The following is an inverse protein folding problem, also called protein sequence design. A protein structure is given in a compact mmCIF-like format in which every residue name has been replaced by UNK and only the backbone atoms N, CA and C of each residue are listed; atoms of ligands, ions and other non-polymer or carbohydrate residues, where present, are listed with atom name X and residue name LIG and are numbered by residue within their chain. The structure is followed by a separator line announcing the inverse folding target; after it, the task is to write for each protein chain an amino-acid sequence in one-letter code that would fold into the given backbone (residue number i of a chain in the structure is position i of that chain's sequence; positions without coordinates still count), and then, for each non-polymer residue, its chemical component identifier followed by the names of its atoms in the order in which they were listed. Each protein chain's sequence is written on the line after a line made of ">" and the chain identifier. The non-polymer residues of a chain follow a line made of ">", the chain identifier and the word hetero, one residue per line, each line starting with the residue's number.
data_IF_749521255269
#
_entry.id   IF_749521255269
#
_cell.length_a   1.000
_cell.length_b   1.000
_cell.length_c   1.000
_cell.angle_alpha   90.00
_cell.angle_beta   90.00
_cell.angle_gamma   90.00
#
_symmetry.space_group_name_H-M   'P 1'
#
loop_
_entity.id
_entity.type
_entity.pdbx_description
1 polymer ?
#
# COMPACT_ATOMS: atom_id res chain seq x y z
N UNK A 1 13.00 -8.83 -3.14
CA UNK A 1 11.81 -8.65 -3.51
C UNK A 1 12.03 -7.60 -5.36
N UNK A 2 11.46 -8.06 -6.11
CA UNK A 2 12.53 -7.27 -7.11
C UNK A 2 10.98 -6.02 -7.90
N UNK A 3 11.51 -5.19 -7.71
CA UNK A 3 10.81 -3.53 -8.12
C UNK A 3 9.42 -4.02 -9.26
N UNK A 4 9.96 -4.56 -10.67
CA UNK A 4 8.73 -4.81 -11.19
C UNK A 4 7.72 -5.68 -10.97
N UNK A 5 8.12 -6.97 -10.18
CA UNK A 5 7.06 -8.01 -9.74
C UNK A 5 6.27 -7.22 -9.00
N UNK A 6 6.86 -6.22 -8.12
CA UNK A 6 6.09 -5.52 -7.10
C UNK A 6 4.73 -4.61 -7.67
N UNK A 7 5.51 -3.87 -8.67
CA UNK A 7 4.77 -3.03 -9.66
C UNK A 7 3.75 -3.38 -9.88
N UNK A 8 3.98 -5.03 -10.59
CA UNK A 8 2.83 -5.63 -11.66
C UNK A 8 1.41 -6.05 -10.33
N UNK A 9 2.22 -6.60 -8.97
CA UNK A 9 1.50 -7.46 -8.60
C UNK A 9 0.22 -6.03 -8.24
N UNK A 10 0.73 -4.90 -7.91
CA UNK A 10 0.31 -3.88 -7.31
C UNK A 10 -0.86 -3.28 -8.63
N UNK A 11 -1.08 -3.66 -9.77
CA UNK A 11 -2.02 -3.66 -10.77
C UNK A 11 -3.52 -3.81 -10.44
N UNK A 12 -3.24 -5.01 -10.07
CA UNK A 12 -4.53 -5.25 -10.18
C UNK A 12 -5.42 -5.16 -8.83
N UNK A 13 -5.21 -3.91 -8.11
CA UNK A 13 -5.88 -3.77 -6.99
C UNK A 13 -7.19 -3.26 -6.98
N UNK A 14 -8.49 -3.03 -7.21
CA UNK A 14 -9.34 -2.56 -6.96
C UNK A 14 -9.25 -1.13 -6.89
N UNK A 15 -10.00 -0.47 -7.31
CA UNK A 15 -10.21 1.43 -7.48
C UNK A 15 -11.14 1.17 -6.83
N UNK A 16 -11.20 2.66 -5.79
CA UNK A 16 -12.80 3.42 -5.22
C UNK A 16 -13.61 3.36 -6.50
N UNK A 17 -15.02 2.72 -6.30
CA UNK A 17 -15.92 3.17 -7.30
C UNK A 17 -16.65 4.11 -7.46
N UNK A 18 -16.95 4.77 -6.35
CA UNK A 18 -17.69 6.36 -5.84
C UNK A 18 -16.34 6.99 -5.03
N UNK A 19 -15.19 7.43 -5.64
CA UNK A 19 -14.46 8.36 -4.40
C UNK A 19 -15.24 10.02 -3.52
N UNK A 20 -14.89 9.80 -2.59
CA UNK A 20 -15.66 10.71 -1.48
C UNK A 20 -14.66 11.56 -2.03
N UNK A 21 -14.81 13.36 -2.05
CA UNK A 21 -13.67 14.02 -2.55
C UNK A 21 -13.68 14.64 -1.31
N UNK A 22 -14.51 14.35 -0.13
CA UNK A 22 -14.44 15.64 1.24
C UNK A 22 -13.86 14.68 1.91
N UNK A 23 -12.91 13.08 1.51
CA UNK A 23 -11.98 12.41 2.80
C UNK A 23 -10.85 12.43 1.79
N UNK A 24 -10.40 13.17 0.52
CA UNK A 24 -9.71 13.02 -0.51
C UNK A 24 -9.27 11.67 -1.12
N UNK A 25 -10.18 10.63 -1.17
CA UNK A 25 -9.81 9.29 -2.04
C UNK A 25 -9.22 9.66 -3.25
N UNK A 26 -8.17 9.76 -3.19
CA UNK A 26 -7.57 9.06 -4.15
C UNK A 26 -6.66 7.59 -4.31
N UNK A 27 -6.36 7.58 -5.28
CA UNK A 27 -5.67 5.85 -5.35
C UNK A 27 -4.38 5.89 -5.47
N UNK A 28 -3.24 5.57 -4.48
CA UNK A 28 -2.02 5.65 -4.67
C UNK A 28 -1.86 4.87 -6.05
N UNK A 29 -0.98 5.52 -6.76
CA UNK A 29 -0.33 4.30 -8.36
C UNK A 29 0.16 3.11 -7.61
N UNK A 30 0.34 1.76 -8.62
CA UNK A 30 0.91 1.00 -8.50
C UNK A 30 2.58 1.52 -8.39
N UNK A 31 3.07 2.27 -9.50
CA UNK A 31 4.15 2.93 -9.21
C UNK A 31 5.14 3.48 -7.66
N UNK A 32 4.20 4.52 -7.51
CA UNK A 32 4.30 4.85 -6.34
C UNK A 32 4.53 3.89 -5.33
N UNK A 33 3.08 3.24 -5.11
CA UNK A 33 3.20 2.06 -4.35
C UNK A 33 4.03 1.16 -3.90
N UNK A 34 5.12 0.49 -5.07
CA UNK A 34 5.83 0.07 -5.55
C UNK A 34 7.53 0.42 -4.98
N UNK A 35 7.46 1.68 -5.61
CA UNK A 35 8.91 2.31 -5.22
C UNK A 35 8.78 2.90 -3.35
N UNK A 36 7.62 2.97 -2.97
CA UNK A 36 7.85 3.09 -1.65
C UNK A 36 7.88 1.95 -0.72
N UNK A 37 7.41 0.87 -0.99
CA UNK A 37 7.63 -0.49 -0.13
C UNK A 37 9.10 -1.13 -0.42
N UNK A 38 8.97 -0.97 -1.77
CA UNK A 38 10.69 -1.69 -2.10
C UNK A 38 11.89 -1.05 -1.42
N UNK A 39 11.84 0.66 -1.33
CA UNK A 39 12.62 1.28 -0.34
C UNK A 39 12.15 0.76 0.97
N UNK A 40 11.17 0.97 1.48
CA UNK A 40 11.15 0.75 3.11
C UNK A 40 11.66 -0.77 3.01
N UNK A 41 11.43 -2.20 2.41
CA UNK A 41 12.16 -3.38 2.87
C UNK A 41 13.65 -3.89 1.59
N UNK A 42 14.10 -3.12 1.22
CA UNK A 42 15.30 -2.88 0.62
C UNK A 42 16.59 -2.20 1.10
N UNK A 43 16.36 -0.95 1.78
CA UNK A 43 17.08 0.25 1.71
C UNK A 43 16.87 0.15 3.39
N UNK A 44 16.21 -0.33 3.94
CA UNK A 44 15.37 0.62 5.02
C UNK A 44 15.82 -0.78 6.04
N UNK A 45 14.77 -2.05 5.80
CA UNK A 45 14.68 -3.03 6.23
C UNK A 45 13.69 -3.37 7.36
N UNK A 46 12.89 -2.45 6.97
CA UNK A 46 11.35 -1.66 7.82
C UNK A 46 10.31 -2.80 7.62
N UNK A 47 10.28 -3.86 6.79
CA UNK A 47 9.46 -4.59 6.36
C UNK A 47 9.01 -5.91 6.84
N UNK A 48 10.31 -6.68 7.08
CA UNK A 48 10.80 -8.05 7.20
C UNK A 48 10.43 -8.34 8.54
N UNK A 49 9.46 -9.31 9.38
CA UNK A 49 9.41 -9.49 10.56
C UNK A 49 8.69 -8.06 11.71
N UNK A 50 8.75 -7.01 10.76
CA UNK A 50 7.53 -6.02 11.79
C UNK A 50 6.22 -6.10 11.48
N UNK A 51 5.69 -5.22 12.58
CA UNK A 51 3.91 -4.70 12.38
C UNK A 51 3.92 -3.66 11.87
N UNK A 52 3.30 -3.59 10.70
CA UNK A 52 3.02 -2.40 9.59
C UNK A 52 2.13 -1.77 9.84
N UNK A 53 1.71 -0.23 10.31
CA UNK A 53 -0.11 0.03 10.06
C UNK A 53 -0.39 1.04 8.81
N UNK A 54 -0.88 0.31 8.42
CA UNK A 54 -1.50 1.80 7.20
C UNK A 54 -2.99 2.53 7.45
N UNK A 55 -2.65 3.74 7.91
CA UNK A 55 -2.94 4.52 7.79
C UNK A 55 -3.91 5.18 6.41
N UNK A 56 -5.45 5.11 6.90
CA UNK A 56 -6.24 5.43 5.57
C UNK A 56 -5.93 5.11 4.50
N UNK A 57 -5.66 3.11 4.50
CA UNK A 57 -5.47 2.25 3.76
C UNK A 57 -6.38 2.33 2.14
N UNK A 58 -7.73 2.95 2.39
CA UNK A 58 -8.38 3.23 1.17
C UNK A 58 -8.73 1.91 0.57
N UNK A 59 -8.11 1.83 -1.07
CA UNK A 59 -8.11 0.87 -1.15
C UNK A 59 -7.18 -0.66 -1.34
N UNK A 60 -6.38 -0.08 -0.06
CA UNK A 60 -5.13 -1.47 0.54
C UNK A 60 -4.12 -1.68 -0.65
N UNK A 61 -3.68 -1.00 -1.23
CA UNK A 61 -2.90 -1.18 -1.82
C UNK A 61 -1.36 -1.64 -1.75
N UNK A 62 -1.19 -1.13 -0.47
CA UNK A 62 0.21 -1.42 0.41
C UNK A 62 0.17 -2.58 1.20
N UNK A 63 -1.43 -3.17 1.20
CA UNK A 63 -1.48 -4.34 2.14
C UNK A 63 -1.28 -5.58 0.95
N UNK A 64 -1.22 -5.50 0.15
CA UNK A 64 -0.95 -6.56 -0.65
C UNK A 64 0.77 -7.03 -0.53
N UNK A 65 1.99 -6.65 0.01
CA UNK A 65 3.17 -6.37 0.20
C UNK A 65 3.71 -7.15 1.37
N UNK A 66 3.03 -6.96 2.21
CA UNK A 66 3.46 -7.61 3.77
C UNK A 66 1.91 -8.48 3.96
N UNK A 67 2.51 -10.13 4.60
CA UNK A 67 1.56 -11.14 4.47
C UNK A 67 1.21 -10.70 6.47
N UNK A 68 1.67 -9.83 7.13
CA UNK A 68 1.14 -9.26 8.60
C UNK A 68 0.58 -7.78 8.43
N UNK A 69 0.40 -7.20 8.14
CA UNK A 69 -0.25 -5.61 8.60
C UNK A 69 -1.53 -6.00 9.57
N UNK A 70 -1.62 -5.27 10.62
CA UNK A 70 -2.39 -5.09 11.19
C UNK A 70 -3.28 -3.82 10.72
N UNK A 71 -5.01 -4.37 11.07
CA UNK A 71 -5.63 -2.76 10.54
C UNK A 71 -6.37 -2.37 11.75
N UNK A 72 -5.96 -1.05 11.30
CA UNK A 72 -6.43 0.01 12.01
C UNK A 72 -7.19 1.41 11.22
N UNK A 73 -8.63 1.14 10.92
CA UNK A 73 -8.94 1.88 9.85
C UNK A 73 -9.34 3.03 10.36
N UNK A 74 -8.27 4.03 10.34
CA UNK A 74 -9.11 5.71 10.88
C UNK A 74 -9.38 6.43 9.78
N UNK A 75 -10.67 6.21 9.44
CA UNK A 75 -11.20 7.64 8.60
C UNK A 75 -10.76 8.70 9.39
N UNK A 76 -9.89 9.52 9.10
CA UNK A 76 -10.09 11.16 8.69
C UNK A 76 -11.60 11.30 8.28
#
# INVERSE_FOLDING_TARGET
>A
MRLKNLESELQVVARFDKPKIQLEQYCTTPHLAARMLYTAHTVYDDIESKVIADFGCGCGILRIVSQQIFLIQIII
#
